data_IF_561068613520
#
_entry.id   IF_561068613520
#
_cell.length_a   1.000
_cell.length_b   1.000
_cell.length_c   1.000
_cell.angle_alpha   90.00
_cell.angle_beta   90.00
_cell.angle_gamma   90.00
#
_symmetry.space_group_name_H-M   'P 1'
#
loop_
_entity.id
_entity.type
_entity.pdbx_description
1 polymer ?
#
# COMPACT_ATOMS: atom_id res chain seq x y z
N UNK A 1 22.21 1.97 -7.81
CA UNK A 1 21.91 2.68 -6.52
C UNK A 1 21.21 4.10 -7.83
N UNK A 2 21.02 4.22 -8.57
CA UNK A 2 19.81 5.06 -8.79
C UNK A 2 18.61 4.54 -8.88
N UNK A 3 18.34 3.58 -9.77
CA UNK A 3 17.28 2.64 -10.05
C UNK A 3 16.83 2.30 -8.49
N UNK A 4 17.35 1.98 -7.58
CA UNK A 4 16.87 1.37 -6.39
C UNK A 4 16.16 2.35 -5.49
N UNK A 5 16.74 3.89 -5.53
CA UNK A 5 16.36 5.20 -4.97
C UNK A 5 15.17 5.70 -5.74
N UNK A 6 14.92 5.68 -7.14
CA UNK A 6 13.40 5.82 -8.00
C UNK A 6 12.83 4.61 -7.48
N UNK A 7 13.61 3.55 -7.26
CA UNK A 7 12.08 2.54 -6.89
C UNK A 7 11.63 2.74 -5.60
N UNK A 8 13.04 2.79 -4.29
CA UNK A 8 11.77 3.33 -3.59
C UNK A 8 11.02 4.67 -3.35
N UNK A 9 11.75 5.89 -3.84
CA UNK A 9 10.64 7.05 -4.07
C UNK A 9 8.90 5.90 -4.95
N UNK A 10 9.21 5.45 -5.63
CA UNK A 10 7.81 5.38 -6.38
C UNK A 10 7.11 4.38 -5.68
N UNK A 11 8.15 3.53 -4.64
CA UNK A 11 7.21 2.56 -3.97
C UNK A 11 6.83 3.88 -2.72
N UNK A 12 7.02 4.64 -2.07
CA UNK A 12 6.89 5.38 -0.94
C UNK A 12 5.52 6.54 -1.26
N UNK A 13 5.55 6.87 -2.76
CA UNK A 13 4.46 7.75 -3.35
C UNK A 13 3.86 6.92 -3.50
N UNK A 14 3.37 5.64 -3.71
CA UNK A 14 2.79 4.82 -4.34
C UNK A 14 1.31 4.61 -2.93
N UNK A 15 2.62 4.02 -1.78
CA UNK A 15 1.79 3.97 -0.64
C UNK A 15 0.99 5.14 0.45
N UNK A 16 1.61 6.29 -0.53
CA UNK A 16 0.93 7.38 0.08
C UNK A 16 -0.46 7.63 -0.31
N UNK A 17 -0.19 7.44 -2.14
CA UNK A 17 -1.12 7.62 -2.79
C UNK A 17 -2.74 6.94 -2.36
N UNK A 18 -2.25 5.49 -2.47
CA UNK A 18 -3.07 4.31 -1.67
C UNK A 18 -3.60 4.85 -0.52
N UNK A 19 -3.04 5.92 0.26
CA UNK A 19 -3.70 6.05 1.51
C UNK A 19 -4.40 7.13 1.50
N UNK A 20 -4.33 7.84 0.67
CA UNK A 20 -5.29 9.32 0.42
C UNK A 20 -6.44 8.67 -0.14
N UNK A 21 -6.27 8.18 -1.52
CA UNK A 21 -7.23 7.45 -2.37
C UNK A 21 -8.53 6.93 -1.81
N UNK A 22 -8.00 6.01 -0.55
CA UNK A 22 -8.93 4.72 -0.26
C UNK A 22 -9.17 5.16 1.49
N UNK A 23 -8.48 5.99 2.34
CA UNK A 23 -8.35 6.32 3.52
C UNK A 23 -8.74 7.53 3.75
N UNK A 24 -7.98 8.49 3.38
CA UNK A 24 -7.57 9.86 3.85
C UNK A 24 -8.79 11.24 3.38
N UNK A 25 -9.77 10.25 2.87
CA UNK A 25 -11.28 10.89 2.16
C UNK A 25 -12.53 10.65 2.32
N UNK A 26 -12.30 9.84 2.92
CA UNK A 26 -13.50 9.10 3.41
C UNK A 26 -13.92 9.08 5.36
N UNK A 27 -15.03 9.61 5.53
CA UNK A 27 -15.61 9.58 7.17
C UNK A 27 -15.71 8.63 7.21
N UNK A 28 -15.48 7.89 8.87
CA UNK A 28 -15.62 6.63 9.58
C UNK A 28 -17.18 6.15 9.73
N UNK A 29 -17.37 5.48 9.86
CA UNK A 29 -18.59 4.57 10.61
C UNK A 29 -19.25 5.45 11.66
N UNK A 30 -20.38 5.62 12.01
CA UNK A 30 -20.77 6.40 13.44
C UNK A 30 -20.87 4.86 14.28
N UNK A 31 -19.94 4.49 14.57
CA UNK A 31 -19.55 3.05 15.51
C UNK A 31 -18.49 3.38 16.56
N UNK A 32 -18.44 2.90 17.57
CA UNK A 32 -17.52 3.12 18.66
C UNK A 32 -16.18 2.15 18.33
N UNK A 33 -16.53 1.18 17.68
CA UNK A 33 -15.76 -0.14 17.53
C UNK A 33 -14.85 0.55 16.22
N UNK A 34 -15.76 1.41 15.42
CA UNK A 34 -14.66 1.43 14.11
C UNK A 34 -14.10 3.07 15.03
N UNK A 35 -14.51 3.93 15.16
CA UNK A 35 -13.45 4.71 15.99
C UNK A 35 -12.05 4.57 16.85
N UNK A 36 -12.42 3.13 17.87
CA UNK A 36 -11.36 2.82 18.56
C UNK A 36 -10.58 2.36 17.30
N UNK A 37 -10.80 1.15 16.44
CA UNK A 37 -10.18 0.79 15.55
C UNK A 37 -9.36 1.48 14.43
N UNK A 38 -10.09 2.62 13.99
CA UNK A 38 -9.49 3.36 12.89
C UNK A 38 -8.54 4.21 14.00
N UNK A 39 -8.50 4.76 15.15
CA UNK A 39 -7.31 5.44 16.05
C UNK A 39 -6.54 4.89 16.05
N UNK A 40 -6.66 3.18 16.97
CA UNK A 40 -5.43 2.58 17.18
C UNK A 40 -4.73 1.85 15.87
N UNK A 41 -5.32 1.54 14.67
CA UNK A 41 -4.86 1.10 13.35
C UNK A 41 -3.29 2.23 13.01
N UNK A 42 -3.93 3.14 13.05
CA UNK A 42 -2.74 4.54 12.12
C UNK A 42 -1.65 4.64 13.10
N UNK A 43 -1.49 3.96 14.19
CA UNK A 43 -0.26 3.92 15.05
C UNK A 43 0.60 2.86 14.25
N UNK A 44 0.18 1.51 14.01
CA UNK A 44 0.72 0.39 13.33
C UNK A 44 1.15 0.94 11.89
N UNK A 45 0.53 1.95 11.00
CA UNK A 45 0.33 1.96 10.27
C UNK A 45 1.87 2.77 9.75
N UNK A 46 1.90 3.76 10.86
CA UNK A 46 2.90 4.91 10.94
C UNK A 46 4.33 3.76 11.45
N UNK A 47 4.14 3.07 12.06
CA UNK A 47 5.31 2.32 12.38
C UNK A 47 5.69 1.36 11.11
N UNK A 48 4.73 0.96 10.36
CA UNK A 48 5.06 0.16 9.46
C UNK A 48 5.54 1.32 8.01
N UNK A 49 4.77 2.22 7.94
CA UNK A 49 5.24 3.50 6.97
C UNK A 49 6.88 3.48 7.44
N UNK A 50 7.61 3.73 8.81
CA UNK A 50 8.41 4.47 8.86
C UNK A 50 9.16 3.07 8.93
N UNK A 51 9.30 2.19 9.65
CA UNK A 51 10.20 0.96 9.02
C UNK A 51 10.24 0.30 7.46
N UNK A 52 9.44 0.35 6.55
CA UNK A 52 9.68 0.84 4.88
C UNK A 52 11.02 1.51 4.63
N UNK A 53 10.54 2.78 5.39
CA UNK A 53 11.29 4.33 5.18
C UNK A 53 13.05 3.76 5.50
N UNK A 54 13.24 3.36 6.80
CA UNK A 54 14.60 3.03 7.15
C UNK A 54 14.88 2.12 6.78
N UNK A 55 14.15 0.97 6.67
CA UNK A 55 15.00 -0.19 5.72
C UNK A 55 15.24 0.15 4.09
N UNK A 56 15.14 1.05 3.38
CA UNK A 56 15.24 1.47 2.18
C UNK A 56 16.49 1.96 2.41
N UNK A 57 16.78 3.06 3.56
CA UNK A 57 17.94 3.92 3.52
C UNK A 57 18.82 3.21 4.07
N UNK A 58 18.34 2.27 4.65
CA UNK A 58 19.79 1.16 5.04
C UNK A 58 20.47 0.20 3.82
N UNK A 59 19.31 0.34 2.62
CA UNK A 59 19.85 -0.78 1.84
C UNK A 59 20.82 0.23 0.63
N UNK A 60 20.16 1.60 0.35
CA UNK A 60 20.68 2.85 -0.42
C UNK A 60 22.25 2.81 0.12
N UNK A 61 22.50 3.53 1.66
CA UNK A 61 23.91 3.54 2.54
C UNK A 61 24.90 2.25 2.11
N UNK A 62 23.94 1.26 2.35
CA UNK A 62 25.22 -0.23 1.96
C UNK A 62 25.09 -0.74 0.54
N UNK A 63 25.11 0.41 -0.48
CA UNK A 63 24.88 -0.13 -1.57
C UNK A 63 25.72 -1.04 -2.35
N UNK A 64 26.90 -1.63 -1.81
CA UNK A 64 27.78 -2.40 -2.58
C UNK A 64 27.99 -3.63 -1.60
N UNK A 65 27.26 -3.87 -0.50
CA UNK A 65 27.18 -4.79 0.47
C UNK A 65 25.84 -5.97 -0.03
N UNK A 66 26.02 -6.70 -0.41
CA UNK A 66 24.52 -8.05 -0.42
C UNK A 66 23.96 -7.61 0.84
N UNK A 67 22.22 -7.55 -0.16
CA UNK A 67 21.33 -7.57 0.85
C UNK A 67 21.59 -8.40 1.92
N UNK A 68 21.19 -7.54 2.89
CA UNK A 68 20.97 -8.49 4.15
C UNK A 68 19.11 -9.20 3.68
N UNK A 69 18.95 -10.57 4.10
CA UNK A 69 17.90 -11.25 4.55
C UNK A 69 17.24 -10.61 5.43
N UNK A 70 17.91 -10.21 6.64
CA UNK A 70 17.01 -9.66 7.62
C UNK A 70 16.30 -8.48 7.10
N UNK A 71 17.31 -7.44 6.45
CA UNK A 71 16.15 -6.12 6.07
C UNK A 71 15.14 -6.03 4.67
N UNK A 72 15.57 -7.44 3.76
CA UNK A 72 14.75 -7.64 3.00
C UNK A 72 13.20 -8.20 3.41
N UNK A 73 13.50 -8.75 4.46
CA UNK A 73 12.13 -9.04 5.63
C UNK A 73 11.48 -7.89 6.05
N UNK A 74 12.10 -6.87 6.55
CA UNK A 74 11.73 -5.28 7.37
C UNK A 74 11.31 -5.31 6.16
N UNK A 75 11.94 -4.60 4.92
CA UNK A 75 11.10 -4.14 4.21
C UNK A 75 9.94 -4.52 3.30
N UNK A 76 9.96 -5.61 2.91
CA UNK A 76 8.74 -6.37 2.42
C UNK A 76 7.61 -6.43 3.66
N UNK A 77 7.82 -7.13 4.86
CA UNK A 77 6.77 -6.98 6.23
C UNK A 77 6.13 -5.96 6.30
N UNK A 78 7.25 -4.73 5.90
CA UNK A 78 6.42 -3.16 6.32
C UNK A 78 5.54 -3.12 5.23
N UNK A 79 6.08 -3.32 4.10
CA UNK A 79 5.09 -2.70 3.02
C UNK A 79 4.06 -3.46 2.91
N UNK A 80 3.63 -4.64 3.15
CA UNK A 80 2.89 -5.69 3.41
C UNK A 80 2.14 -5.29 4.43
N UNK A 81 2.51 -4.72 6.14
CA UNK A 81 1.77 -4.51 6.65
C UNK A 81 0.79 -3.21 6.76
N UNK A 82 1.77 -2.28 5.26
CA UNK A 82 0.95 -1.03 5.13
C UNK A 82 -0.12 -0.87 4.30
N UNK A 83 -0.47 -2.35 3.34
CA UNK A 83 -1.07 -2.69 2.64
C UNK A 83 -2.63 -3.35 3.55
N UNK A 84 -2.11 -4.42 4.30
CA UNK A 84 -3.15 -5.03 5.10
C UNK A 84 -3.81 -3.93 6.19
N UNK A 85 -2.97 -3.22 6.70
CA UNK A 85 -4.00 -1.89 7.58
C UNK A 85 -4.74 -0.79 6.97
N UNK A 86 -3.84 -0.55 5.59
CA UNK A 86 -4.78 0.26 5.09
C UNK A 86 -6.38 -0.82 4.50
N UNK A 87 -6.15 -1.74 4.28
CA UNK A 87 -7.23 -3.09 3.98
C UNK A 87 -8.32 -2.89 5.40
N UNK A 88 -7.85 -2.60 6.92
CA UNK A 88 -8.52 -2.67 7.52
C UNK A 88 -9.58 -1.84 7.89
N UNK A 89 -8.46 -0.67 7.50
CA UNK A 89 -8.90 0.66 7.93
C UNK A 89 -10.42 1.17 6.96
N UNK A 90 -10.05 0.37 5.67
CA UNK A 90 -10.91 0.44 4.25
C UNK A 90 -12.45 -0.30 5.35
N UNK A 91 -12.40 -1.35 6.01
CA UNK A 91 -13.66 -2.14 6.46
C UNK A 91 -14.38 -1.40 7.09
N UNK A 92 -13.90 -0.18 7.97
CA UNK A 92 -13.88 0.66 8.67
C UNK A 92 -14.96 2.30 8.24
N UNK A 93 -14.32 2.54 7.00
CA UNK A 93 -15.29 3.55 6.61
C UNK A 93 -16.18 3.62 6.37
N UNK A 94 -17.17 4.61 6.14
CA UNK A 94 -18.56 4.29 6.02
C UNK A 94 -18.86 4.80 4.46
N UNK A 95 -19.38 3.53 3.65
CA UNK A 95 -19.35 3.44 1.84
C UNK A 95 -20.52 4.67 1.77
N UNK A 96 -20.66 5.27 1.17
CA UNK A 96 -21.80 6.30 0.31
C UNK A 96 -22.68 5.21 -0.51
N UNK A 97 -23.78 5.33 -0.91
CA UNK A 97 -24.21 4.81 -2.04
C UNK A 97 -23.96 5.17 -3.37
N UNK A 98 -23.16 5.80 -3.25
CA UNK A 98 -22.62 6.14 -4.88
C UNK A 98 -21.43 5.69 -5.28
N UNK A 99 -20.51 5.19 -3.95
CA UNK A 99 -19.21 4.63 -4.03
C UNK A 99 -18.71 3.89 -5.05
N UNK A 100 -17.83 4.18 -5.83
CA UNK A 100 -17.50 3.40 -7.15
C UNK A 100 -17.02 2.08 -7.16
N UNK A 101 -15.90 2.04 -5.97
CA UNK A 101 -15.18 0.76 -5.40
C UNK A 101 -16.11 -0.36 -4.84
N UNK A 102 -15.80 -1.18 -5.99
CA UNK A 102 -16.70 -2.51 -5.41
C UNK A 102 -16.52 -2.54 -3.67
N UNK A 103 -17.45 -3.04 -3.25
CA UNK A 103 -17.28 -3.08 -1.58
C UNK A 103 -15.94 -4.44 -0.96
N UNK A 104 -16.22 -5.62 -1.48
CA UNK A 104 -15.53 -6.44 -1.61
C UNK A 104 -14.07 -6.63 -1.60
N UNK A 105 -13.92 -6.17 -3.52
CA UNK A 105 -12.64 -6.39 -4.09
C UNK A 105 -11.22 -5.54 -3.76
N UNK A 106 -12.57 -4.07 -3.31
CA UNK A 106 -11.08 -3.23 -2.69
C UNK A 106 -10.42 -3.37 -1.85
N UNK A 107 -10.86 -4.03 -0.80
CA UNK A 107 -10.06 -4.43 0.63
C UNK A 107 -9.48 -5.40 0.44
N UNK A 108 -10.20 -6.73 -0.56
CA UNK A 108 -9.76 -7.97 -0.68
C UNK A 108 -8.13 -7.81 -1.58
N UNK A 109 -8.03 -6.94 -2.78
CA UNK A 109 -7.06 -6.74 -3.38
C UNK A 109 -5.67 -5.87 -2.24
N UNK A 110 -5.90 -5.31 -1.38
CA UNK A 110 -4.98 -4.68 -0.42
C UNK A 110 -4.65 -6.02 0.53
N UNK A 111 -5.53 -6.86 0.62
CA UNK A 111 -5.15 -7.98 2.03
C UNK A 111 -4.30 -9.26 1.00
N UNK A 112 -4.77 -9.58 -0.25
CA UNK A 112 -3.89 -9.88 -1.45
C UNK A 112 -2.23 -9.55 -1.70
N UNK A 113 -2.40 -7.96 -2.01
CA UNK A 113 -1.18 -7.38 -2.26
C UNK A 113 0.05 -7.49 -1.08
N UNK A 114 -0.53 -7.13 0.51
CA UNK A 114 -0.20 -7.61 1.42
C UNK A 114 0.72 -8.44 1.56
N UNK A 115 0.05 -9.96 1.54
CA UNK A 115 0.32 -11.49 1.46
C UNK A 115 1.33 -11.86 0.22
N UNK A 116 0.91 -10.76 -0.70
CA UNK A 116 2.09 -11.30 -2.07
C UNK A 116 3.31 -10.65 -1.30
N UNK A 117 3.47 -9.18 -0.84
CA UNK A 117 4.90 -8.52 -0.55
C UNK A 117 5.49 -9.14 0.53
N UNK A 118 5.00 -9.39 1.79
CA UNK A 118 5.30 -10.57 2.87
C UNK A 118 5.98 -12.02 2.41
N UNK A 119 5.36 -12.76 1.23
CA UNK A 119 5.68 -13.54 0.27
C UNK A 119 6.74 -13.63 -0.36
N UNK A 120 7.28 -12.62 -1.08
CA UNK A 120 8.32 -11.59 -1.95
C UNK A 120 9.18 -12.18 -0.51
N UNK A 121 9.48 -11.28 0.47
CA UNK A 121 10.39 -11.11 1.69
C UNK A 121 10.81 -12.43 1.93
N UNK A 122 9.86 -13.44 2.28
CA UNK A 122 10.66 -14.49 2.47
C UNK A 122 10.85 -15.29 1.09
N UNK A 123 10.77 -14.98 0.05
CA UNK A 123 11.50 -15.69 -1.28
C UNK A 123 12.69 -14.85 -1.13
N UNK A 124 12.93 -13.48 -1.04
CA UNK A 124 14.02 -12.48 -1.61
C UNK A 124 15.07 -13.01 -1.27
N UNK A 125 15.46 -13.97 -0.52
CA UNK A 125 17.12 -14.94 -0.32
C UNK A 125 17.66 -15.22 -1.39
N UNK A 126 19.19 -14.01 -1.49
CA UNK A 126 19.79 -14.10 -2.63
C UNK A 126 19.30 -12.47 -3.94
N UNK A 127 18.67 -11.99 -3.25
CA UNK A 127 17.95 -10.91 -4.37
C UNK A 127 18.44 -9.61 -4.32
N UNK A 128 18.63 -9.12 -5.45
CA UNK A 128 19.65 -7.89 -5.26
C UNK A 128 18.30 -6.86 -5.03
N UNK A 129 18.49 -5.71 -4.28
CA UNK A 129 17.58 -4.71 -3.84
C UNK A 129 16.90 -3.99 -5.09
N UNK A 130 17.32 -3.79 -6.08
CA UNK A 130 16.79 -3.33 -7.18
C UNK A 130 15.23 -4.56 -7.64
N UNK A 131 15.60 -5.74 -7.62
CA UNK A 131 14.68 -7.11 -7.84
C UNK A 131 13.88 -6.85 -7.03
N UNK A 132 14.21 -6.66 -5.80
CA UNK A 132 13.21 -6.73 -4.80
C UNK A 132 11.91 -5.34 -4.52
N UNK A 133 12.89 -4.36 -4.51
CA UNK A 133 11.88 -3.28 -4.76
C UNK A 133 10.89 -3.19 -6.08
N UNK A 134 11.37 -4.04 -7.21
CA UNK A 134 10.96 -3.91 -8.43
C UNK A 134 9.48 -4.80 -7.92
N UNK A 135 9.67 -6.35 -7.43
CA UNK A 135 8.77 -7.11 -7.19
C UNK A 135 7.73 -6.66 -5.99
N UNK A 136 8.57 -5.66 -5.29
CA UNK A 136 7.18 -5.04 -4.09
C UNK A 136 6.61 -3.74 -4.59
N UNK A 137 6.85 -3.53 -5.42
CA UNK A 137 6.29 -2.28 -6.45
C UNK A 137 5.28 -3.00 -7.51
N UNK A 138 5.31 -4.68 -7.49
CA UNK A 138 3.81 -4.81 -8.33
C UNK A 138 2.26 -4.82 -7.36
N UNK A 139 2.64 -5.34 -6.04
CA UNK A 139 1.60 -5.14 -5.89
C UNK A 139 0.75 -3.70 -5.02
N UNK A 140 1.69 -2.92 -5.41
CA UNK A 140 1.10 -1.74 -5.14
C UNK A 140 0.60 -0.78 -6.56
N UNK A 141 1.38 -0.95 -7.49
CA UNK A 141 1.03 -1.05 -8.90
C UNK A 141 -0.68 -1.27 -9.51
N UNK A 142 -0.77 -2.55 -9.21
CA UNK A 142 -1.91 -3.18 -8.68
C UNK A 142 -2.71 -2.37 -7.80
N UNK A 143 -2.74 -1.85 -6.99
CA UNK A 143 -4.15 -1.21 -5.98
C UNK A 143 -4.01 0.19 -7.10
N UNK A 144 -2.73 0.93 -7.55
CA UNK A 144 -2.85 2.44 -7.82
C UNK A 144 -3.75 2.19 -9.47
N UNK A 145 -3.82 1.58 -9.93
CA UNK A 145 -4.31 1.06 -11.30
C UNK A 145 -5.57 0.53 -11.19
N UNK A 146 -6.33 -0.59 -9.87
CA UNK A 146 -7.12 0.03 -9.63
C UNK A 146 -8.22 1.13 -9.48
N UNK A 147 -7.62 1.57 -8.10
CA UNK A 147 -7.79 2.84 -8.22
C UNK A 147 -8.17 3.93 -9.31
N UNK A 148 -7.28 4.20 -10.65
CA UNK A 148 -7.51 4.90 -11.57
C UNK A 148 -8.60 4.31 -12.58
N UNK A 149 -8.39 3.16 -12.28
CA UNK A 149 -9.55 2.36 -13.27
C UNK A 149 -11.12 2.64 -12.88
N UNK A 150 -11.07 2.97 -11.82
CA UNK A 150 -12.27 3.03 -10.81
C UNK A 150 -12.52 4.77 -11.45
N UNK A 151 -11.73 5.70 -11.24
CA UNK A 151 -11.60 7.00 -10.90
C UNK A 151 -12.33 7.09 -12.35
N UNK A 152 -11.59 6.86 -13.51
CA UNK A 152 -11.96 7.00 -14.91
C UNK A 152 -13.41 6.66 -15.89
N UNK A 153 -13.88 5.42 -14.95
CA UNK A 153 -15.12 4.88 -15.17
C UNK A 153 -16.39 5.75 -14.84
N UNK A 154 -15.94 6.36 -13.70
CA UNK A 154 -16.63 7.86 -13.05
C UNK A 154 -17.04 8.98 -13.85
N UNK A 155 -15.80 9.42 -14.44
CA UNK A 155 -15.89 10.36 -15.39
C UNK A 155 -16.79 10.75 -16.48
N UNK A 156 -16.66 8.96 -16.93
CA UNK A 156 -17.30 8.66 -18.09
C UNK A 156 -19.16 8.84 -18.10
N UNK A 157 -19.06 7.93 -16.77
CA UNK A 157 -20.52 8.39 -16.25
C UNK A 157 -21.14 9.81 -16.03
N UNK A 158 -20.65 10.55 -15.37
CA UNK A 158 -20.91 11.54 -15.20
C UNK A 158 -21.38 12.27 -16.81
N UNK A 159 -20.54 12.28 -17.42
CA UNK A 159 -20.54 12.91 -19.21
C UNK A 159 -21.56 12.25 -19.12
N UNK A 160 -22.09 11.35 -19.71
CA UNK A 160 -23.17 10.54 -20.43
C UNK A 160 -25.01 10.84 -19.71
N UNK A 161 -24.45 11.17 -18.38
CA UNK A 161 -25.70 11.70 -17.53
C UNK A 161 -25.67 13.38 -17.98
N UNK A 162 -24.65 14.40 -18.50
CA UNK A 162 -24.94 15.60 -18.59
C UNK A 162 -25.35 15.53 -19.82
N UNK A 163 -25.03 14.99 -21.02
CA UNK A 163 -25.56 15.33 -22.53
C UNK A 163 -26.88 14.98 -23.03
#
# INVERSE_FOLDING_TARGET
MAIAAVLGLAIAFGLWWIYFDFVGRRPFKPDIVAVVFWSYLHLPLAIAMTAAGAGMLNVIADADSRLDYSVSLLIAGAIGSVLIIIGLLETLLRRDIDEPTHPQLSPALKFAGGMAAILIGFLSRGFNIAVLEGLLLIPILVQVGYGLYVWFTQELDEDFKAG
#
